data_IF_843577754171
#
_entry.id   IF_843577754171
#
_cell.length_a   1.000
_cell.length_b   1.000
_cell.length_c   1.000
_cell.angle_alpha   90.00
_cell.angle_beta   90.00
_cell.angle_gamma   90.00
#
_symmetry.space_group_name_H-M   'P 1'
#
loop_
_entity.id
_entity.type
_entity.pdbx_description
1 polymer ?
#
# COMPACT_ATOMS: atom_id res chain seq x y z
N UNK A 1 30.40 -5.75 11.65
CA UNK A 1 29.31 -5.08 11.01
C UNK A 1 28.83 -5.26 10.31
N UNK A 2 27.67 -5.57 10.94
CA UNK A 2 26.23 -5.92 10.48
C UNK A 2 25.80 -4.80 9.44
N UNK A 3 25.19 -5.15 7.94
CA UNK A 3 24.83 -4.83 6.84
C UNK A 3 23.57 -5.07 6.92
N UNK A 4 22.77 -3.96 7.81
CA UNK A 4 21.06 -4.12 7.81
C UNK A 4 21.07 -3.80 6.22
N UNK A 5 20.60 -4.82 6.05
CA UNK A 5 19.76 -4.94 4.80
C UNK A 5 18.32 -5.00 5.25
N UNK A 6 17.83 -3.70 5.13
CA UNK A 6 16.68 -3.28 5.20
C UNK A 6 16.03 -4.05 3.86
N UNK A 7 15.44 -4.69 4.51
CA UNK A 7 14.35 -5.45 3.51
C UNK A 7 12.92 -4.39 3.62
N UNK A 8 13.18 -3.18 3.16
CA UNK A 8 12.15 -2.12 2.66
C UNK A 8 11.42 -3.33 1.10
N UNK A 9 10.19 -3.74 1.30
CA UNK A 9 9.62 -4.24 0.38
C UNK A 9 10.30 -3.98 -1.13
N UNK A 10 10.69 -5.35 -1.93
CA UNK A 10 10.69 -5.48 -3.38
C UNK A 10 9.83 -4.91 -4.24
N UNK A 11 9.28 -3.72 -4.33
CA UNK A 11 8.13 -3.64 -5.24
C UNK A 11 8.52 -4.00 -6.41
N UNK A 12 9.06 -4.90 -6.77
CA UNK A 12 9.86 -4.98 -8.07
C UNK A 12 8.05 -5.03 -8.61
N UNK A 13 8.40 -3.54 -9.40
CA UNK A 13 7.27 -2.94 -10.35
C UNK A 13 7.41 -3.23 -11.86
N UNK A 14 7.28 -4.94 -11.95
CA UNK A 14 7.44 -5.61 -13.38
C UNK A 14 5.91 -4.45 -13.97
N UNK A 15 6.22 -3.59 -14.64
CA UNK A 15 4.83 -2.75 -14.78
C UNK A 15 5.01 -2.23 -16.21
N UNK A 16 5.15 -2.83 -17.45
CA UNK A 16 5.70 -1.84 -18.68
C UNK A 16 5.74 -3.29 -19.38
N UNK A 17 4.66 -3.97 -20.00
CA UNK A 17 4.61 -4.38 -21.59
C UNK A 17 3.30 -4.73 -21.06
N UNK A 18 2.59 -4.56 -22.72
CA UNK A 18 1.44 -4.24 -23.78
C UNK A 18 0.31 -3.48 -22.53
N UNK A 19 0.11 -2.13 -23.21
CA UNK A 19 -0.97 -2.18 -23.83
C UNK A 19 -1.15 -1.85 -25.14
N UNK A 20 -1.44 -2.33 -26.58
CA UNK A 20 -1.69 -2.70 -27.90
C UNK A 20 -2.50 -2.30 -27.54
N UNK A 21 -2.88 -0.82 -27.94
CA UNK A 21 -4.24 -0.35 -28.40
C UNK A 21 -4.39 -0.44 -29.82
N UNK A 22 -5.26 -1.34 -29.89
CA UNK A 22 -6.08 -1.38 -31.54
C UNK A 22 -7.14 -0.21 -31.26
N UNK A 23 -6.47 0.80 -32.24
CA UNK A 23 -7.91 1.59 -32.55
C UNK A 23 -8.66 1.13 -33.57
N UNK A 24 -9.99 0.82 -33.06
CA UNK A 24 -11.18 0.85 -33.78
C UNK A 24 -11.91 1.26 -33.59
N UNK A 25 -11.86 2.05 -34.93
CA UNK A 25 -12.25 3.48 -35.38
C UNK A 25 -14.29 3.13 -34.92
N UNK A 26 -14.34 4.07 -33.89
CA UNK A 26 -15.55 4.79 -33.47
C UNK A 26 -16.77 4.38 -34.51
N UNK A 27 -16.84 4.74 -35.72
CA UNK A 27 -18.06 5.03 -36.70
C UNK A 27 -18.94 4.23 -36.74
N UNK A 28 -18.45 2.59 -36.41
CA UNK A 28 -19.48 1.28 -36.97
C UNK A 28 -20.48 1.13 -35.40
N UNK A 29 -20.34 1.86 -34.38
CA UNK A 29 -21.23 1.48 -32.83
C UNK A 29 -22.31 1.57 -32.75
N UNK A 30 -23.38 2.74 -33.65
CA UNK A 30 -24.19 3.27 -33.49
C UNK A 30 -25.40 3.07 -34.22
N UNK A 31 -25.34 1.42 -34.74
CA UNK A 31 -26.53 0.75 -35.50
C UNK A 31 -27.07 -0.83 -34.55
N UNK A 32 -26.46 -1.13 -33.65
CA UNK A 32 -27.18 -2.37 -33.10
C UNK A 32 -27.48 -2.02 -31.78
N UNK A 33 -28.09 -0.61 -31.18
CA UNK A 33 -28.55 -0.83 -29.95
C UNK A 33 -30.44 -0.72 -30.04
N UNK A 34 -31.36 -1.77 -31.52
CA UNK A 34 -32.75 -1.70 -31.11
C UNK A 34 -32.71 -3.42 -31.89
N UNK A 35 -32.71 -4.63 -31.30
CA UNK A 35 -33.26 -5.58 -31.57
C UNK A 35 -33.10 -6.21 -29.56
N UNK A 36 -33.91 -5.98 -29.23
CA UNK A 36 -34.65 -7.37 -28.10
C UNK A 36 -34.68 -8.38 -28.33
N UNK A 37 -34.07 -9.25 -28.46
CA UNK A 37 -34.26 -10.66 -28.81
C UNK A 37 -34.02 -11.00 -26.93
N UNK A 38 -34.84 -11.54 -26.08
CA UNK A 38 -34.41 -12.40 -25.17
C UNK A 38 -34.08 -13.79 -25.16
N UNK A 39 -32.62 -13.43 -25.59
CA UNK A 39 -32.00 -15.15 -25.06
C UNK A 39 -31.61 -15.03 -23.72
N UNK A 40 -32.33 -16.04 -23.25
CA UNK A 40 -32.01 -16.81 -21.75
C UNK A 40 -30.84 -17.40 -21.51
N UNK A 41 -29.90 -16.70 -21.92
CA UNK A 41 -28.27 -17.08 -21.43
C UNK A 41 -28.52 -16.32 -20.10
N UNK A 42 -27.86 -17.63 -19.45
CA UNK A 42 -27.82 -17.02 -17.74
C UNK A 42 -27.06 -16.77 -17.98
N UNK A 43 -27.66 -15.42 -16.43
CA UNK A 43 -26.46 -14.66 -16.37
C UNK A 43 -25.31 -14.90 -15.37
N UNK A 44 -24.01 -14.89 -16.18
CA UNK A 44 -22.91 -15.65 -15.33
C UNK A 44 -23.09 -14.60 -14.13
N UNK A 45 -22.54 -16.13 -13.35
CA UNK A 45 -22.59 -15.56 -12.18
C UNK A 45 -20.92 -15.32 -11.12
N UNK A 46 -21.60 -13.84 -10.57
CA UNK A 46 -19.78 -13.55 -9.91
C UNK A 46 -19.09 -14.56 -9.24
N UNK A 47 -18.12 -14.51 -9.28
CA UNK A 47 -17.14 -15.16 -8.59
C UNK A 47 -16.40 -15.35 -7.17
N UNK A 48 -17.24 -14.03 -6.62
CA UNK A 48 -17.29 -13.89 -5.11
C UNK A 48 -18.05 -14.27 -4.41
N UNK A 49 -19.47 -14.83 -5.14
CA UNK A 49 -20.51 -15.03 -4.56
C UNK A 49 -20.63 -16.97 -3.64
N UNK A 50 -19.71 -17.68 -5.03
CA UNK A 50 -18.92 -19.51 -4.88
C UNK A 50 -18.27 -19.36 -4.21
N UNK A 51 -17.58 -20.48 -3.76
CA UNK A 51 -16.52 -21.37 -3.30
C UNK A 51 -15.33 -21.05 -4.47
N UNK A 52 -14.50 -20.82 -4.07
CA UNK A 52 -13.45 -20.89 -5.85
C UNK A 52 -12.79 -22.11 -6.49
N UNK A 53 -13.10 -23.10 -5.41
CA UNK A 53 -13.17 -24.60 -6.03
C UNK A 53 -11.76 -24.58 -7.10
N UNK A 54 -10.75 -23.70 -6.92
CA UNK A 54 -9.25 -23.78 -7.62
C UNK A 54 -8.15 -24.55 -6.31
N UNK A 55 -7.13 -24.79 -7.00
CA UNK A 55 -6.55 -25.31 -6.38
C UNK A 55 -5.64 -24.72 -5.02
N UNK A 56 -5.63 -25.23 -4.37
CA UNK A 56 -5.98 -24.92 -2.46
C UNK A 56 -6.71 -22.84 -1.90
N UNK A 57 -7.97 -23.16 -2.83
CA UNK A 57 -8.86 -22.05 -2.76
C UNK A 57 -8.16 -20.64 -3.19
N UNK A 58 -7.23 -20.88 -4.11
CA UNK A 58 -6.50 -19.81 -4.42
C UNK A 58 -7.27 -18.50 -5.34
N UNK A 59 -7.36 -17.18 -5.75
CA UNK A 59 -8.22 -16.84 -6.25
C UNK A 59 -8.24 -16.89 -7.17
N UNK A 60 -9.72 -16.83 -8.13
CA UNK A 60 -9.75 -17.31 -9.74
C UNK A 60 -9.82 -15.89 -10.39
N UNK A 61 -8.20 -15.37 -10.93
CA UNK A 61 -8.22 -14.12 -11.67
C UNK A 61 -8.89 -14.33 -12.68
N UNK A 62 -8.79 -15.31 -13.45
CA UNK A 62 -8.76 -15.29 -14.85
C UNK A 62 -10.49 -15.43 -15.18
N UNK A 63 -11.51 -15.41 -13.99
CA UNK A 63 -12.86 -15.52 -13.70
C UNK A 63 -13.35 -14.29 -13.24
N UNK A 64 -12.49 -13.25 -12.23
CA UNK A 64 -13.15 -11.91 -11.77
C UNK A 64 -13.07 -10.70 -13.08
N UNK A 65 -13.93 -10.42 -12.96
CA UNK A 65 -14.01 -9.14 -13.78
C UNK A 65 -14.30 -7.82 -12.82
N UNK A 66 -13.91 -6.52 -13.62
CA UNK A 66 -14.37 -4.91 -12.58
C UNK A 66 -15.45 -4.80 -12.24
N UNK A 67 -16.64 -5.20 -12.94
CA UNK A 67 -18.18 -5.24 -12.66
C UNK A 67 -18.39 -5.93 -11.24
N UNK A 68 -17.42 -7.31 -11.33
CA UNK A 68 -17.54 -7.99 -10.13
C UNK A 68 -17.64 -7.55 -8.58
N UNK A 69 -16.72 -6.58 -8.51
CA UNK A 69 -15.95 -5.96 -7.43
C UNK A 69 -17.08 -5.13 -6.68
N UNK A 70 -17.58 -4.66 -7.40
CA UNK A 70 -19.27 -3.43 -6.67
C UNK A 70 -20.38 -4.26 -6.76
N UNK A 71 -20.81 -5.24 -7.13
CA UNK A 71 -21.14 -6.52 -6.88
C UNK A 71 -21.25 -6.85 -5.80
N UNK A 72 -20.19 -7.59 -5.83
CA UNK A 72 -19.29 -8.60 -4.20
C UNK A 72 -19.53 -7.27 -2.90
N UNK A 73 -19.20 -6.39 -3.10
CA UNK A 73 -19.02 -4.86 -2.32
C UNK A 73 -20.79 -4.99 -2.04
N UNK A 74 -21.17 -4.93 -2.42
CA UNK A 74 -22.25 -4.11 -1.86
C UNK A 74 -23.30 -5.54 -1.26
N UNK A 75 -23.23 -6.84 -2.20
CA UNK A 75 -23.83 -7.36 -1.46
C UNK A 75 -23.14 -8.41 0.11
N UNK A 76 -21.83 -7.93 -0.19
CA UNK A 76 -21.23 -8.38 1.20
C UNK A 76 -21.72 -7.38 2.17
N UNK A 77 -21.77 -5.76 2.31
CA UNK A 77 -22.30 -5.32 2.84
C UNK A 77 -23.77 -5.61 3.34
N UNK A 78 -24.56 -5.84 2.65
CA UNK A 78 -26.14 -6.40 2.79
C UNK A 78 -26.18 -7.25 3.69
N UNK A 79 -25.13 -8.50 3.43
CA UNK A 79 -24.82 -9.51 4.32
C UNK A 79 -24.88 -9.64 5.88
N UNK A 80 -23.34 -8.19 6.22
CA UNK A 80 -22.89 -8.05 7.45
C UNK A 80 -24.21 -7.48 8.14
N UNK A 81 -25.03 -6.41 7.09
CA UNK A 81 -25.70 -5.89 8.13
C UNK A 81 -26.91 -6.85 8.05
N UNK A 82 -27.41 -7.68 7.39
CA UNK A 82 -28.30 -8.97 8.16
C UNK A 82 -28.10 -9.48 9.07
N UNK A 83 -26.55 -9.75 9.48
CA UNK A 83 -25.85 -10.19 10.46
C UNK A 83 -25.88 -9.66 11.63
N UNK A 84 -25.70 -8.58 11.64
CA UNK A 84 -25.55 -7.35 12.71
C UNK A 84 -26.84 -7.59 13.08
N UNK A 85 -27.97 -7.12 12.45
CA UNK A 85 -29.52 -7.36 13.03
C UNK A 85 -29.49 -8.33 13.09
N UNK A 86 -29.23 -9.83 13.35
CA UNK A 86 -29.69 -10.96 13.69
C UNK A 86 -29.36 -10.71 15.24
N UNK A 87 -28.00 -10.58 15.56
CA UNK A 87 -27.19 -10.20 16.39
C UNK A 87 -27.91 -9.52 17.01
N UNK A 88 -28.07 -8.22 17.30
CA UNK A 88 -28.99 -7.38 17.78
C UNK A 88 -30.22 -7.39 18.37
N UNK A 89 -31.15 -8.54 17.47
CA UNK A 89 -32.38 -8.67 17.42
C UNK A 89 -32.51 -10.01 18.11
N UNK A 90 -31.30 -10.93 18.41
CA UNK A 90 -31.35 -12.22 19.17
C UNK A 90 -32.11 -11.84 21.00
N UNK A 91 -33.33 -12.83 21.16
CA UNK A 91 -33.85 -12.51 22.18
C UNK A 91 -33.13 -13.19 23.58
N UNK A 92 -32.34 -14.27 22.95
CA UNK A 92 -31.64 -14.58 24.35
C UNK A 92 -30.75 -13.27 24.53
N UNK A 93 -30.16 -14.24 26.00
CA UNK A 93 -29.30 -12.91 26.60
C UNK A 93 -27.78 -13.20 25.88
N UNK A 94 -26.92 -12.02 26.21
CA UNK A 94 -25.45 -12.06 25.43
C UNK A 94 -25.25 -12.66 25.91
N UNK A 95 -24.36 -13.62 25.48
CA UNK A 95 -23.09 -14.68 25.66
C UNK A 95 -22.06 -14.06 25.12
N UNK A 96 -20.59 -14.76 25.09
CA UNK A 96 -19.66 -15.22 24.40
C UNK A 96 -20.00 -15.23 22.86
N UNK A 97 -20.31 -16.39 22.74
CA UNK A 97 -20.70 -17.54 21.79
C UNK A 97 -21.89 -16.78 20.42
N UNK A 98 -23.03 -16.02 21.13
CA UNK A 98 -24.25 -15.86 20.08
C UNK A 98 -23.62 -13.69 19.88
N UNK A 99 -22.80 -13.34 20.87
CA UNK A 99 -22.82 -12.40 20.58
C UNK A 99 -20.98 -11.97 19.85
N UNK A 100 -20.06 -12.35 20.87
CA UNK A 100 -18.77 -12.32 20.58
C UNK A 100 -18.09 -12.80 18.89
N UNK A 101 -18.35 -13.82 19.18
CA UNK A 101 -18.12 -15.28 17.63
C UNK A 101 -18.82 -14.47 16.79
N UNK A 102 -19.64 -14.16 16.73
CA UNK A 102 -20.99 -13.85 15.79
C UNK A 102 -20.08 -12.65 15.13
N UNK A 103 -20.09 -11.56 16.15
CA UNK A 103 -19.24 -10.20 15.47
C UNK A 103 -17.88 -10.16 15.32
N UNK A 104 -17.19 -11.08 15.61
CA UNK A 104 -15.62 -11.45 15.26
C UNK A 104 -15.55 -12.32 13.82
N UNK A 105 -16.78 -13.24 13.61
CA UNK A 105 -16.71 -14.14 12.06
C UNK A 105 -15.33 -14.90 11.63
N UNK A 106 -14.73 -14.94 12.85
CA UNK A 106 -13.66 -15.75 12.23
C UNK A 106 -13.97 -17.30 12.55
N UNK A 107 -14.76 -17.54 13.48
CA UNK A 107 -15.19 -19.16 13.88
C UNK A 107 -16.55 -19.90 13.19
N UNK A 108 -17.07 -18.68 12.27
CA UNK A 108 -18.52 -19.44 12.01
C UNK A 108 -17.97 -20.58 10.28
N UNK A 109 -19.30 -20.99 10.21
CA UNK A 109 -18.56 -22.42 8.85
C UNK A 109 -18.81 -21.50 7.59
N UNK A 110 -18.54 -19.87 7.48
CA UNK A 110 -18.61 -19.21 6.27
C UNK A 110 -16.66 -18.52 6.92
N UNK A 111 -15.88 -19.28 6.32
CA UNK A 111 -14.70 -19.08 6.67
C UNK A 111 -14.28 -17.96 6.26
N UNK A 112 -15.03 -17.51 4.99
CA UNK A 112 -14.58 -16.45 3.84
C UNK A 112 -16.01 -15.41 4.08
N UNK A 113 -16.38 -14.46 5.13
CA UNK A 113 -16.97 -13.27 4.99
C UNK A 113 -16.86 -12.75 3.66
N UNK A 114 -18.05 -12.38 2.75
CA UNK A 114 -17.88 -11.93 1.64
C UNK A 114 -16.84 -10.78 1.36
N UNK A 115 -17.17 -9.87 2.38
CA UNK A 115 -17.07 -8.25 2.38
C UNK A 115 -15.40 -8.75 2.64
N UNK A 116 -15.04 -8.71 3.98
CA UNK A 116 -13.29 -9.34 3.50
C UNK A 116 -12.59 -9.86 2.98
N UNK A 117 -13.54 -11.13 2.07
CA UNK A 117 -12.72 -11.74 0.81
C UNK A 117 -12.83 -10.83 -0.29
N UNK A 118 -13.66 -9.69 -0.84
CA UNK A 118 -13.66 -9.03 -2.02
C UNK A 118 -12.85 -7.67 -1.47
N UNK A 119 -12.84 -7.10 -0.06
CA UNK A 119 -11.70 -5.90 0.29
C UNK A 119 -10.57 -6.26 0.02
N UNK A 120 -10.30 -7.56 -0.01
CA UNK A 120 -8.40 -8.18 0.35
C UNK A 120 -8.14 -8.68 -0.73
N UNK A 121 -9.13 -9.18 -1.99
CA UNK A 121 -8.51 -9.73 -3.22
C UNK A 121 -8.60 -8.03 -3.81
N UNK A 122 -9.40 -6.63 -3.78
CA UNK A 122 -9.71 -5.54 -4.35
C UNK A 122 -8.08 -4.70 -3.58
N UNK A 123 -7.54 -4.54 -2.46
CA UNK A 123 -7.03 -3.89 -1.97
C UNK A 123 -5.85 -4.27 -2.62
N UNK A 124 -5.15 -5.88 -2.63
CA UNK A 124 -4.05 -6.31 -3.05
C UNK A 124 -4.03 -6.08 -4.74
N UNK A 125 -5.12 -5.98 -5.40
CA UNK A 125 -4.85 -5.20 -6.98
C UNK A 125 -4.95 -4.44 -6.80
N UNK A 126 -5.45 -3.04 -6.38
CA UNK A 126 -5.06 -1.75 -5.66
C UNK A 126 -3.57 -1.70 -5.87
N UNK A 127 -3.10 -2.39 -5.51
CA UNK A 127 -1.16 -2.58 -5.08
C UNK A 127 -0.60 -2.79 -6.26
N UNK A 128 -0.82 -4.16 -6.66
CA UNK A 128 -0.41 -4.86 -7.38
C UNK A 128 -0.30 -4.48 -9.03
N UNK A 129 -1.45 -3.84 -9.35
CA UNK A 129 -2.05 -3.97 -11.01
C UNK A 129 -3.23 -2.90 -10.75
N UNK A 130 -3.08 -1.63 -10.12
CA UNK A 130 -3.92 -0.43 -10.14
C UNK A 130 -3.97 0.08 -11.84
N UNK A 131 -5.49 0.66 -12.02
CA UNK A 131 -5.45 1.09 -13.23
C UNK A 131 -6.98 1.96 -13.03
N UNK A 132 -7.08 2.88 -13.91
CA UNK A 132 -7.83 4.04 -13.73
C UNK A 132 -9.52 3.69 -13.32
N UNK A 133 -9.82 2.69 -13.76
CA UNK A 133 -11.17 2.26 -13.44
C UNK A 133 -11.39 1.31 -12.03
N UNK A 134 -10.08 1.14 -11.60
CA UNK A 134 -9.82 0.13 -10.27
C UNK A 134 -10.28 1.44 -9.47
N UNK A 135 -9.08 3.01 -9.53
CA UNK A 135 -8.94 4.16 -9.21
C UNK A 135 -10.61 4.49 -9.10
N UNK A 136 -11.28 4.66 -10.36
CA UNK A 136 -12.70 5.32 -9.80
C UNK A 136 -13.50 4.49 -8.99
N UNK A 137 -13.84 3.23 -9.15
CA UNK A 137 -13.97 2.25 -8.19
C UNK A 137 -13.55 2.28 -6.56
N UNK A 138 -12.02 2.48 -6.79
CA UNK A 138 -12.21 2.72 -5.06
C UNK A 138 -13.07 4.19 -4.30
N UNK A 139 -13.01 5.27 -5.59
CA UNK A 139 -13.64 6.21 -4.77
C UNK A 139 -15.11 6.50 -4.91
N UNK A 140 -15.49 5.19 -5.66
CA UNK A 140 -17.07 5.24 -5.06
C UNK A 140 -17.33 4.23 -4.20
N UNK A 141 -16.23 3.35 -3.69
CA UNK A 141 -16.61 2.49 -2.77
C UNK A 141 -16.24 3.05 -1.57
N UNK A 142 -15.36 3.52 -1.49
CA UNK A 142 -14.56 4.20 -0.27
C UNK A 142 -15.46 5.05 1.08
N UNK A 143 -16.28 6.04 0.48
CA UNK A 143 -17.11 6.36 1.34
C UNK A 143 -18.36 5.43 1.91
N UNK A 144 -18.69 4.03 0.93
CA UNK A 144 -19.90 3.35 1.38
C UNK A 144 -19.33 2.48 2.12
N UNK A 145 -18.25 1.89 2.20
CA UNK A 145 -17.75 1.17 2.95
C UNK A 145 -17.25 2.23 4.64
N UNK A 146 -16.60 3.09 4.41
CA UNK A 146 -16.45 4.14 5.56
C UNK A 146 -17.70 4.08 6.18
N UNK A 147 -18.99 4.20 5.30
CA UNK A 147 -20.10 4.50 6.02
C UNK A 147 -20.55 2.99 6.91
N UNK A 148 -20.59 2.17 6.40
CA UNK A 148 -20.63 0.89 6.30
C UNK A 148 -20.04 0.71 7.99
N UNK A 149 -18.58 0.42 8.06
CA UNK A 149 -18.02 0.66 8.92
C UNK A 149 -18.14 1.33 10.62
N UNK A 150 -18.63 2.58 9.84
CA UNK A 150 -19.13 3.35 11.45
C UNK A 150 -20.80 2.84 11.56
N UNK A 151 -21.39 2.54 10.79
CA UNK A 151 -22.65 1.60 11.44
C UNK A 151 -22.31 1.11 12.10
N UNK A 152 -21.80 0.06 11.53
CA UNK A 152 -21.38 -1.21 12.62
C UNK A 152 -20.43 -0.78 13.75
N UNK A 153 -19.66 0.13 14.30
CA UNK A 153 -19.14 0.37 15.43
C UNK A 153 -20.05 1.28 15.76
N UNK A 154 -20.82 1.82 15.54
CA UNK A 154 -21.40 3.08 16.52
C UNK A 154 -22.61 2.67 16.83
N UNK A 155 -23.26 1.39 16.31
CA UNK A 155 -24.51 0.70 16.77
C UNK A 155 -24.42 0.91 18.11
N UNK A 156 -25.87 1.03 18.64
CA UNK A 156 -25.55 1.41 19.98
C UNK A 156 -26.43 0.07 20.69
N UNK A 157 -27.19 -0.48 20.09
CA UNK A 157 -27.65 -1.79 20.26
C UNK A 157 -26.58 -3.40 20.16
N UNK A 158 -25.80 -3.04 19.61
CA UNK A 158 -24.60 -4.11 19.34
C UNK A 158 -23.70 -3.85 20.61
N UNK A 159 -23.35 -2.93 20.67
CA UNK A 159 -22.41 -2.06 21.48
C UNK A 159 -22.86 -2.67 23.18
N UNK A 160 -23.98 -2.03 23.32
CA UNK A 160 -25.01 -2.80 24.58
C UNK A 160 -24.70 -4.20 24.99
N UNK A 161 -24.64 -4.88 23.82
CA UNK A 161 -24.97 -6.96 23.89
C UNK A 161 -23.20 -7.13 23.90
N UNK A 162 -22.16 -6.29 23.39
CA UNK A 162 -20.53 -6.68 23.71
C UNK A 162 -20.69 -6.33 25.48
N UNK A 163 -20.96 -4.93 25.58
CA UNK A 163 -20.53 -4.71 27.25
C UNK A 163 -21.21 -5.83 27.86
N UNK A 164 -22.50 -6.00 28.15
CA UNK A 164 -23.28 -6.70 28.68
C UNK A 164 -22.32 -8.16 28.81
N UNK A 165 -22.00 -8.75 27.69
CA UNK A 165 -21.04 -10.03 27.76
C UNK A 165 -19.62 -9.51 28.52
N UNK A 166 -19.11 -7.94 28.11
CA UNK A 166 -17.92 -7.75 28.93
C UNK A 166 -17.65 -7.95 30.47
N UNK A 167 -19.02 -7.37 30.91
CA UNK A 167 -19.26 -7.42 32.46
C UNK A 167 -19.60 -8.51 32.85
N UNK A 168 -20.45 -9.48 32.25
CA UNK A 168 -21.16 -10.89 33.00
C UNK A 168 -20.83 -12.04 32.19
N UNK A 169 -19.62 -12.45 31.78
CA UNK A 169 -19.20 -13.86 30.78
C UNK A 169 -18.79 -14.85 31.72
N UNK A 170 -19.13 -16.08 31.18
CA UNK A 170 -18.49 -17.53 32.14
C UNK A 170 -16.48 -17.12 31.85
N UNK A 171 -16.30 -18.02 32.50
CA UNK A 171 -14.78 -18.07 32.64
C UNK A 171 -14.69 -18.45 31.50
N UNK A 172 -13.63 -17.48 31.01
CA UNK A 172 -12.97 -17.30 29.34
C UNK A 172 -11.46 -17.79 29.33
N UNK A 173 -11.03 -18.96 28.55
CA UNK A 173 -9.81 -19.24 28.21
C UNK A 173 -8.41 -17.69 27.74
N UNK A 174 -7.37 -17.54 27.82
CA UNK A 174 -7.17 -16.42 27.54
C UNK A 174 -6.79 -16.01 26.29
N UNK A 175 -7.24 -17.03 25.35
CA UNK A 175 -7.92 -16.12 23.93
C UNK A 175 -9.09 -15.87 23.74
N UNK A 176 -9.56 -16.54 24.63
CA UNK A 176 -11.25 -15.86 24.43
C UNK A 176 -11.14 -14.60 25.09
N UNK A 177 -10.92 -14.54 26.19
CA UNK A 177 -10.48 -13.35 27.12
C UNK A 177 -10.06 -11.90 26.03
N UNK A 178 -8.69 -12.40 25.26
CA UNK A 178 -8.19 -11.68 24.26
C UNK A 178 -8.89 -10.79 23.35
N UNK A 179 -9.91 -11.48 22.85
CA UNK A 179 -10.77 -11.54 21.53
C UNK A 179 -12.14 -10.57 22.28
N UNK A 180 -12.52 -10.98 23.44
CA UNK A 180 -13.35 -10.38 24.10
C UNK A 180 -13.12 -8.58 24.40
N UNK A 181 -11.76 -8.29 24.60
CA UNK A 181 -11.03 -7.21 25.63
C UNK A 181 -11.16 -6.91 24.04
N UNK A 182 -10.66 -7.12 22.78
CA UNK A 182 -10.26 -6.38 21.49
C UNK A 182 -12.01 -6.06 21.20
N UNK A 183 -12.34 -6.86 21.06
CA UNK A 183 -14.04 -6.32 20.69
C UNK A 183 -14.31 -4.90 21.39
N UNK A 184 -14.55 -5.11 22.79
CA UNK A 184 -14.91 -4.35 23.48
C UNK A 184 -14.41 -2.98 23.16
N UNK A 185 -13.01 -3.09 23.38
CA UNK A 185 -12.05 -1.77 23.43
C UNK A 185 -12.07 -1.44 21.92
N UNK A 186 -11.86 -1.80 20.95
CA UNK A 186 -12.43 -1.69 19.24
C UNK A 186 -13.72 -0.67 19.29
N UNK A 187 -14.75 -0.91 20.31
CA UNK A 187 -16.05 -0.61 20.24
C UNK A 187 -15.72 0.76 20.67
N UNK A 188 -15.54 0.76 21.86
CA UNK A 188 -15.03 2.09 22.81
C UNK A 188 -14.22 2.69 22.32
N UNK A 189 -12.87 2.47 21.22
CA UNK A 189 -12.38 3.58 20.51
C UNK A 189 -12.68 4.21 19.31
N UNK A 190 -13.32 3.46 18.72
CA UNK A 190 -14.61 3.58 17.73
C UNK A 190 -15.43 4.56 18.12
N UNK A 191 -15.56 5.16 19.34
CA UNK A 191 -16.59 5.85 19.95
C UNK A 191 -18.26 5.41 20.21
N UNK A 192 -18.52 4.20 20.34
CA UNK A 192 -19.57 3.57 20.84
C UNK A 192 -19.87 3.94 22.21
N UNK A 193 -19.28 5.15 23.11
CA UNK A 193 -19.39 5.91 24.24
C UNK A 193 -19.86 7.68 23.95
N UNK A 194 -19.62 7.55 22.97
CA UNK A 194 -20.02 8.84 22.41
C UNK A 194 -21.88 9.19 22.34
N UNK A 195 -22.39 10.68 22.56
CA UNK A 195 -23.72 10.61 22.21
C UNK A 195 -24.04 10.97 21.20
N UNK A 196 -25.50 10.89 20.45
CA UNK A 196 -25.95 10.77 19.13
C UNK A 196 -24.81 12.04 18.58
N UNK A 197 -24.70 13.00 18.95
CA UNK A 197 -24.35 14.44 17.87
C UNK A 197 -22.63 14.13 18.15
N UNK A 198 -22.24 13.58 18.73
CA UNK A 198 -20.71 13.07 19.14
C UNK A 198 -20.33 11.83 17.57
N UNK A 199 -21.50 10.92 17.60
CA UNK A 199 -21.53 9.67 16.63
C UNK A 199 -21.47 10.44 15.17
N UNK A 200 -22.22 11.49 15.06
CA UNK A 200 -22.78 11.64 13.79
C UNK A 200 -21.43 13.00 13.02
N UNK A 201 -20.84 13.40 14.47
CA UNK A 201 -19.65 14.32 13.78
C UNK A 201 -18.23 13.28 13.74
N UNK A 202 -18.22 11.83 14.58
CA UNK A 202 -17.22 11.01 14.20
C UNK A 202 -17.65 11.03 12.59
N UNK A 203 -18.70 10.50 12.52
CA UNK A 203 -19.34 9.79 10.84
C UNK A 203 -18.69 10.89 9.83
N UNK A 204 -18.78 11.82 9.73
CA UNK A 204 -18.10 13.20 9.30
C UNK A 204 -17.11 13.05 8.98
N UNK A 205 -16.05 13.56 10.20
CA UNK A 205 -14.54 13.29 10.26
C UNK A 205 -13.88 12.15 9.24
N UNK A 206 -14.72 10.83 9.97
CA UNK A 206 -13.65 9.58 9.55
C UNK A 206 -14.21 9.50 7.41
N UNK A 207 -15.42 10.04 7.00
CA UNK A 207 -15.69 9.87 6.14
C UNK A 207 -14.92 10.99 5.05
N UNK A 208 -14.84 12.32 5.83
CA UNK A 208 -13.66 13.34 4.95
C UNK A 208 -12.14 12.56 5.05
N UNK A 209 -11.92 12.23 6.01
CA UNK A 209 -10.62 11.65 6.60
C UNK A 209 -10.15 10.34 5.26
N UNK A 210 -11.28 9.69 4.99
CA UNK A 210 -10.88 8.11 4.28
C UNK A 210 -11.22 8.82 2.66
N UNK A 211 -11.87 9.86 2.28
CA UNK A 211 -11.77 10.05 1.02
C UNK A 211 -10.15 10.92 0.40
N UNK A 212 -10.19 12.00 1.46
CA UNK A 212 -8.65 12.67 1.18
C UNK A 212 -7.62 12.12 1.88
N UNK A 213 -7.48 10.77 2.39
CA UNK A 213 -6.32 9.69 2.47
C UNK A 213 -6.17 8.74 1.05
N UNK A 214 -7.32 8.70 0.27
CA UNK A 214 -7.29 8.11 -0.77
C UNK A 214 -6.92 9.17 -1.73
N UNK A 215 -7.65 9.86 -1.99
CA UNK A 215 -7.07 11.06 -2.69
C UNK A 215 -5.34 11.55 -2.76
N UNK A 216 -4.97 11.49 -1.97
CA UNK A 216 -3.47 11.81 -1.14
C UNK A 216 -2.51 10.87 -1.86
N UNK A 217 -2.97 9.32 -2.00
CA UNK A 217 -2.15 8.26 -2.59
C UNK A 217 -2.70 8.47 -4.04
N UNK A 218 -3.42 8.88 -4.81
CA UNK A 218 -3.58 8.89 -6.34
C UNK A 218 -3.06 10.18 -6.85
N UNK A 219 -3.23 10.83 -5.87
CA UNK A 219 -2.37 11.95 -6.77
C UNK A 219 -0.89 12.02 -6.88
N UNK A 220 -0.30 10.96 -5.75
CA UNK A 220 1.43 11.10 -5.66
C UNK A 220 1.93 9.79 -7.02
N UNK A 221 0.94 8.97 -6.55
CA UNK A 221 1.07 8.48 -8.26
C UNK A 221 0.33 8.74 -9.39
N UNK A 222 0.09 9.93 -9.47
CA UNK A 222 -0.25 10.25 -10.61
C UNK A 222 0.93 11.19 -11.14
N UNK A 223 1.18 12.11 -10.39
CA UNK A 223 2.37 13.14 -10.41
C UNK A 223 3.58 12.14 -10.33
N UNK A 224 3.90 10.78 -9.59
CA UNK A 224 5.05 10.07 -10.06
C UNK A 224 5.24 10.05 -11.71
N UNK A 225 3.92 9.42 -12.08
CA UNK A 225 3.92 8.59 -13.91
C UNK A 225 3.69 9.69 -14.80
N UNK A 226 3.18 10.56 -14.21
CA UNK A 226 3.19 12.00 -15.11
C UNK A 226 4.99 12.62 -15.27
N UNK A 227 5.95 12.68 -14.53
CA UNK A 227 7.25 12.87 -14.81
C UNK A 227 8.21 11.87 -15.93
N UNK A 228 8.53 12.15 -16.32
CA UNK A 228 9.53 11.77 -17.26
C UNK A 228 10.93 12.45 -17.91
N UNK A 229 12.23 12.10 -17.73
CA UNK A 229 13.15 12.43 -18.59
C UNK A 229 13.56 11.95 -19.88
N UNK A 230 13.52 12.52 -20.85
CA UNK A 230 13.63 11.93 -22.01
C UNK A 230 15.22 12.43 -22.31
N UNK A 231 16.29 11.36 -23.02
CA UNK A 231 17.56 12.24 -23.00
C UNK A 231 17.88 11.93 -24.22
N UNK A 232 18.58 12.32 -25.29
CA UNK A 232 18.50 12.22 -26.91
C UNK A 232 19.80 11.95 -27.09
N UNK A 233 20.48 12.85 -26.51
CA UNK A 233 22.12 13.23 -26.72
C UNK A 233 22.67 11.77 -25.92
N UNK A 234 23.21 10.83 -26.36
CA UNK A 234 24.19 10.02 -26.13
C UNK A 234 25.03 10.64 -24.74
N UNK A 235 26.09 11.27 -24.98
CA UNK A 235 26.82 12.15 -24.47
C UNK A 235 26.69 12.53 -22.94
N UNK A 236 25.29 12.82 -22.59
CA UNK A 236 24.16 12.67 -21.44
C UNK A 236 24.06 11.65 -20.50
N UNK A 237 24.52 10.75 -20.77
CA UNK A 237 24.78 9.09 -20.32
C UNK A 237 25.85 8.86 -19.75
N UNK A 238 26.78 9.29 -19.54
CA UNK A 238 27.94 9.24 -19.16
C UNK A 238 27.88 8.84 -17.59
N UNK A 239 28.55 7.68 -17.58
CA UNK A 239 28.59 7.38 -16.04
C UNK A 239 27.66 6.45 -15.45
N UNK A 240 26.51 6.28 -16.59
CA UNK A 240 25.68 5.39 -16.44
C UNK A 240 26.05 3.87 -16.88
N UNK A 241 25.39 2.63 -16.11
CA UNK A 241 26.05 0.95 -16.57
C UNK A 241 25.35 1.14 -17.56
N UNK A 242 25.62 0.37 -18.23
CA UNK A 242 25.49 -0.53 -19.64
C UNK A 242 23.73 -1.47 -19.28
N UNK A 243 23.25 -1.69 -18.34
CA UNK A 243 21.99 -2.54 -17.57
C UNK A 243 21.11 -1.17 -17.27
N UNK A 244 21.32 0.00 -16.94
CA UNK A 244 20.75 1.31 -16.92
C UNK A 244 20.28 1.85 -18.36
N UNK A 245 21.22 1.66 -18.84
CA UNK A 245 21.11 2.60 -20.53
C UNK A 245 20.21 1.69 -21.30
N UNK A 246 19.84 0.41 -21.05
CA UNK A 246 19.80 -0.50 -21.93
C UNK A 246 17.84 -0.34 -21.51
N UNK A 247 17.57 -0.45 -19.87
CA UNK A 247 16.06 -0.58 -19.38
C UNK A 247 16.01 0.84 -20.04
N UNK A 248 16.25 2.04 -20.05
CA UNK A 248 15.88 3.27 -20.59
C UNK A 248 15.44 3.70 -21.28
N UNK A 249 16.19 2.84 -22.67
CA UNK A 249 16.48 2.75 -24.31
C UNK A 249 14.68 1.85 -24.32
N UNK A 250 14.26 0.37 -23.33
CA UNK A 250 13.59 -0.01 -23.35
C UNK A 250 12.15 0.92 -23.52
N UNK A 251 12.54 1.33 -22.42
CA UNK A 251 11.17 2.12 -21.91
C UNK A 251 10.84 3.60 -22.44
N UNK A 252 12.18 4.25 -23.35
CA UNK A 252 11.79 5.13 -24.34
C UNK A 252 10.67 4.21 -25.73
N UNK A 253 11.10 3.74 -25.77
CA UNK A 253 10.93 2.78 -27.16
C UNK A 253 9.09 2.22 -26.85
N UNK A 254 8.83 1.60 -25.72
CA UNK A 254 7.66 1.56 -25.43
C UNK A 254 7.10 2.95 -25.30
N UNK A 255 7.09 3.65 -24.82
CA UNK A 255 6.46 5.52 -24.97
C UNK A 255 6.77 6.13 -25.94
N UNK A 256 7.19 5.17 -27.11
CA UNK A 256 6.89 5.74 -28.36
C UNK A 256 8.29 7.05 -28.51
N UNK A 257 9.10 6.97 -27.97
CA UNK A 257 9.55 8.09 -27.71
C UNK A 257 11.24 7.59 -28.44
N UNK A 258 12.32 8.43 -29.25
CA UNK A 258 13.67 8.77 -29.13
C UNK A 258 14.53 8.54 -27.68
N UNK A 259 15.86 7.97 -28.08
CA UNK A 259 16.59 8.24 -26.80
C UNK A 259 16.50 7.11 -25.97
N UNK A 260 17.03 7.83 -24.62
CA UNK A 260 16.31 6.92 -23.49
C UNK A 260 15.41 7.57 -22.19
N UNK A 261 14.61 6.68 -21.61
CA UNK A 261 13.65 7.75 -20.76
C UNK A 261 14.10 6.90 -19.13
N UNK A 262 14.04 7.78 -18.39
CA UNK A 262 14.07 8.03 -17.07
C UNK A 262 13.05 8.48 -16.93
N UNK A 263 12.71 7.44 -15.51
CA UNK A 263 10.91 7.99 -14.27
C UNK A 263 11.77 8.27 -12.97
N UNK A 264 10.74 8.48 -12.28
CA UNK A 264 10.69 8.33 -10.72
C UNK A 264 10.90 6.99 -10.14
N UNK A 265 10.25 5.87 -10.93
CA UNK A 265 10.50 4.55 -10.44
C UNK A 265 12.04 4.51 -10.12
N UNK A 266 12.16 3.43 -8.44
CA UNK A 266 12.91 2.98 -8.15
C UNK A 266 14.34 2.60 -8.95
N UNK A 267 14.07 1.30 -9.70
CA UNK A 267 14.91 1.04 -10.68
C UNK A 267 15.22 1.61 -11.92
N UNK A 268 14.37 3.10 -12.19
CA UNK A 268 15.34 3.88 -13.14
C UNK A 268 15.94 5.57 -12.48
N UNK A 269 15.54 5.57 -11.12
CA UNK A 269 16.11 6.72 -10.36
C UNK A 269 17.40 6.39 -9.41
N UNK A 270 17.10 5.39 -9.00
CA UNK A 270 18.35 5.32 -8.29
C UNK A 270 19.63 4.70 -8.72
N UNK A 271 19.69 4.14 -9.67
CA UNK A 271 21.37 4.12 -10.85
C UNK A 271 21.36 5.32 -11.74
N UNK A 272 20.49 6.17 -11.68
CA UNK A 272 21.02 7.54 -12.11
C UNK A 272 21.34 7.94 -11.34
N UNK A 273 21.33 8.46 -10.16
CA UNK A 273 21.74 9.61 -8.79
C UNK A 273 22.89 9.21 -8.50
N UNK A 274 23.06 7.70 -8.66
CA UNK A 274 24.39 6.83 -8.24
C UNK A 274 25.61 6.77 -9.31
N UNK A 275 25.18 6.94 -10.90
CA UNK A 275 26.36 6.82 -11.49
C UNK A 275 26.17 8.20 -12.28
N UNK A 276 25.23 8.53 -12.91
CA UNK A 276 25.41 9.70 -13.71
C UNK A 276 26.24 11.10 -13.19
N UNK A 277 27.49 11.25 -14.69
CA UNK A 277 27.95 12.32 -14.24
C UNK A 277 27.63 13.86 -14.12
N UNK A 278 26.35 13.57 -14.82
CA UNK A 278 25.93 15.36 -15.12
C UNK A 278 24.71 15.30 -14.18
N UNK A 279 25.30 16.37 -13.00
CA UNK A 279 24.68 16.81 -11.82
C UNK A 279 23.48 17.57 -12.04
N UNK A 280 23.36 18.26 -13.21
CA UNK A 280 21.97 19.04 -13.95
C UNK A 280 20.82 18.37 -14.34
N UNK A 281 21.16 16.86 -14.28
CA UNK A 281 19.72 16.09 -14.35
C UNK A 281 20.03 15.07 -13.28
N UNK A 282 20.83 14.95 -12.39
CA UNK A 282 20.61 14.47 -11.22
C UNK A 282 19.82 15.26 -10.29
N UNK A 283 20.06 16.87 -10.47
CA UNK A 283 18.94 17.59 -9.10
C UNK A 283 18.01 17.73 -10.12
N UNK A 284 17.48 17.78 -11.64
CA UNK A 284 16.42 17.22 -11.61
C UNK A 284 15.20 16.32 -11.48
N UNK A 285 16.22 15.21 -11.67
CA UNK A 285 15.17 14.52 -11.10
C UNK A 285 15.05 14.00 -9.40
N UNK A 286 16.07 14.49 -8.82
CA UNK A 286 16.07 14.92 -7.44
C UNK A 286 14.87 15.58 -7.10
N UNK A 287 15.03 16.63 -7.52
CA UNK A 287 13.52 17.86 -7.21
C UNK A 287 12.61 16.77 -7.33
N UNK A 288 12.32 16.57 -9.00
CA UNK A 288 10.96 16.07 -9.05
C UNK A 288 10.49 14.91 -7.92
N UNK A 289 11.25 14.06 -7.77
CA UNK A 289 11.15 13.02 -6.97
C UNK A 289 10.39 13.94 -5.23
N UNK A 290 11.25 14.42 -4.82
CA UNK A 290 11.12 15.07 -3.35
C UNK A 290 9.91 15.81 -3.56
N UNK A 291 9.44 16.47 -4.63
CA UNK A 291 8.96 17.34 -4.68
C UNK A 291 7.61 17.09 -5.10
N UNK A 292 7.10 15.80 -5.44
CA UNK A 292 5.50 15.49 -5.51
C UNK A 292 4.82 15.34 -4.66
N UNK A 293 3.66 16.08 -4.68
CA UNK A 293 2.33 15.96 -4.53
C UNK A 293 2.53 17.91 -4.20
N UNK A 294 3.77 18.87 -4.31
CA UNK A 294 3.65 19.97 -3.93
C UNK A 294 3.40 20.90 -5.08
N UNK A 295 3.59 20.51 -6.14
CA UNK A 295 3.34 21.35 -7.75
C UNK A 295 2.01 22.39 -7.48
N UNK A 296 1.85 23.55 -8.02
CA UNK A 296 0.81 24.26 -8.24
C UNK A 296 0.04 23.26 -9.30
N UNK A 297 -0.51 21.92 -9.27
CA UNK A 297 -1.36 21.42 -10.46
C UNK A 297 -2.60 20.88 -9.21
N UNK A 298 -3.59 19.50 -10.14
CA UNK A 298 -4.41 19.50 -9.79
C UNK A 298 -4.00 18.20 -8.40
N UNK A 299 -2.68 17.88 -8.50
CA UNK A 299 -2.30 16.44 -7.86
C UNK A 299 -1.70 17.19 -6.49
N UNK A 300 -1.82 18.46 -5.96
CA UNK A 300 -1.33 18.99 -4.80
C UNK A 300 -1.86 18.70 -3.52
N UNK A 301 -1.25 18.00 -2.70
CA UNK A 301 -1.09 17.34 -1.44
C UNK A 301 -1.34 18.12 -0.22
N UNK A 302 -0.71 19.77 -0.36
CA UNK A 302 -0.38 20.79 0.81
C UNK A 302 -1.41 20.56 1.34
N UNK A 303 -2.67 21.52 1.28
CA UNK A 303 -4.02 20.98 1.62
C UNK A 303 -4.54 19.93 2.09
N UNK A 304 -4.43 18.86 1.54
CA UNK A 304 -5.14 17.69 2.30
C UNK A 304 -3.99 17.29 3.35
N UNK A 305 -2.86 17.55 3.40
CA UNK A 305 -1.87 17.07 4.27
C UNK A 305 -2.79 17.72 5.70
N UNK A 306 -3.02 19.22 5.65
CA UNK A 306 -3.34 20.08 6.50
C UNK A 306 -4.35 19.87 7.08
N UNK A 307 -5.09 19.80 5.96
CA UNK A 307 -6.66 19.05 6.50
C UNK A 307 -6.82 17.65 7.26
N UNK A 308 -6.30 17.01 6.98
CA UNK A 308 -5.84 15.21 7.28
C UNK A 308 -5.34 14.98 9.31
N UNK A 309 -4.41 16.19 8.91
CA UNK A 309 -3.74 16.36 10.16
C UNK A 309 -4.67 17.12 11.40
N UNK A 310 -5.53 17.73 10.44
CA UNK A 310 -6.40 18.60 11.31
C UNK A 310 -7.93 18.00 11.56
N UNK A 311 -8.25 16.76 11.30
CA UNK A 311 -9.41 15.67 11.58
C UNK A 311 -8.99 14.64 12.25
N UNK A 312 -7.48 14.18 11.90
CA UNK A 312 -7.07 13.46 12.92
C UNK A 312 -7.38 13.58 14.33
N UNK A 313 -6.44 15.50 14.52
CA UNK A 313 -6.62 15.85 15.84
C UNK A 313 -8.19 16.11 16.22
N UNK A 314 -9.12 16.20 15.60
CA UNK A 314 -10.63 16.55 16.15
C UNK A 314 -10.89 15.48 16.57
N UNK A 315 -11.05 14.08 15.63
CA UNK A 315 -11.39 12.82 15.81
C UNK A 315 -10.30 12.64 17.36
N UNK A 316 -9.50 12.23 17.41
CA UNK A 316 -8.47 12.19 18.91
C UNK A 316 -9.62 13.10 19.80
N UNK A 317 -9.28 13.81 19.76
CA UNK A 317 -10.60 15.20 20.89
C UNK A 317 -11.94 14.50 21.04
N UNK A 318 -12.33 14.33 20.22
CA UNK A 318 -13.76 13.84 20.24
C UNK A 318 -14.09 13.00 20.78
N UNK A 319 -13.01 11.42 20.91
CA UNK A 319 -12.17 10.17 21.25
C UNK A 319 -12.14 10.08 22.99
N UNK A 320 -11.74 11.19 23.63
CA UNK A 320 -11.22 11.67 24.69
C UNK A 320 -9.47 11.67 24.66
N UNK A 321 -8.83 11.93 23.58
CA UNK A 321 -7.34 12.09 23.91
C UNK A 321 -7.23 13.51 23.27
N UNK A 322 -5.79 14.00 24.29
CA UNK A 322 -5.17 14.78 23.69
C UNK A 322 -4.46 14.98 22.31
N UNK A 323 -3.99 13.91 22.07
CA UNK A 323 -3.79 13.96 20.35
C UNK A 323 -3.65 12.79 19.68
N UNK A 324 -3.52 12.34 18.06
CA UNK A 324 -3.78 11.97 17.64
C UNK A 324 -2.55 11.00 17.66
N UNK A 325 -1.21 11.18 18.10
CA UNK A 325 -0.38 9.94 18.48
C UNK A 325 -0.99 9.07 19.74
N UNK A 326 -1.33 9.92 21.12
CA UNK A 326 -2.22 9.27 22.05
C UNK A 326 -2.69 8.27 21.94
N UNK A 327 -4.21 8.71 20.76
CA UNK A 327 -4.84 7.65 20.51
C UNK A 327 -4.28 7.01 19.57
N UNK A 328 -3.63 7.19 19.03
CA UNK A 328 -2.67 5.37 18.11
C UNK A 328 -2.03 4.57 19.33
N UNK A 329 -1.40 5.23 19.78
CA UNK A 329 0.11 4.96 20.89
C UNK A 329 -0.22 3.73 22.08
N UNK A 330 -1.93 4.05 22.13
CA UNK A 330 -2.45 2.87 23.23
C UNK A 330 -2.10 1.85 22.93
N UNK A 331 -2.71 0.63 21.78
CA UNK A 331 -2.26 -0.30 21.30
C UNK A 331 -0.79 -0.56 20.45
N UNK A 332 -0.02 0.30 20.56
CA UNK A 332 1.43 -0.04 19.96
C UNK A 332 2.48 -0.51 21.11
N UNK A 333 3.66 -0.93 20.73
CA UNK A 333 4.46 -1.46 21.49
C UNK A 333 4.65 -0.53 22.20
N UNK A 334 5.22 0.55 21.80
CA UNK A 334 5.40 1.90 22.63
C UNK A 334 4.70 2.40 23.33
N UNK A 335 3.46 2.08 23.29
CA UNK A 335 2.35 2.62 24.39
C UNK A 335 2.23 3.87 24.55
N UNK A 336 3.21 4.93 24.22
CA UNK A 336 2.88 6.61 25.02
C UNK A 336 4.12 7.05 23.78
N UNK A 337 4.09 8.34 23.78
CA UNK A 337 5.01 9.38 23.00
C UNK A 337 6.24 9.56 23.35
N UNK A 338 6.47 9.29 25.11
CA UNK A 338 7.59 9.70 25.70
C UNK A 338 8.27 8.46 25.18
N UNK A 339 7.87 6.89 25.16
CA UNK A 339 8.75 5.58 25.04
C UNK A 339 9.55 5.76 23.08
N UNK A 340 8.39 6.49 22.79
CA UNK A 340 8.78 6.95 21.13
C UNK A 340 9.55 8.11 21.06
N UNK A 341 9.70 8.84 21.87
CA UNK A 341 10.65 10.29 21.70
C UNK A 341 12.36 9.58 22.63
N UNK A 342 12.13 8.55 23.75
CA UNK A 342 13.03 8.00 24.00
C UNK A 342 13.43 6.95 23.41
N UNK A 343 12.99 6.08 22.66
CA UNK A 343 13.60 5.14 21.33
C UNK A 343 14.31 6.23 20.45
N UNK A 344 13.82 7.26 19.65
CA UNK A 344 14.16 8.55 18.79
C UNK A 344 15.38 8.79 19.31
N UNK A 345 15.63 9.36 20.51
CA UNK A 345 17.07 10.43 20.65
C UNK A 345 18.11 9.73 21.01
N UNK A 346 17.59 8.12 21.67
CA UNK A 346 18.42 7.35 21.99
C UNK A 346 19.29 6.85 20.78
N UNK A 347 18.76 6.79 19.66
CA UNK A 347 19.09 6.38 17.89
C UNK A 347 19.72 7.68 17.67
N UNK A 348 19.33 8.88 18.05
CA UNK A 348 19.99 10.10 17.59
C UNK A 348 20.97 9.95 17.85
N UNK A 349 21.90 9.82 19.11
CA UNK A 349 22.31 10.27 20.29
C UNK A 349 23.71 9.64 19.66
N UNK A 350 23.38 8.23 19.60
CA UNK A 350 24.31 6.97 19.17
C UNK A 350 24.48 7.27 17.45
N UNK A 351 23.47 7.42 16.67
CA UNK A 351 24.09 7.27 14.95
C UNK A 351 24.39 8.75 14.82
N UNK A 352 23.80 9.95 15.17
CA UNK A 352 24.40 10.97 14.44
C UNK A 352 25.53 11.75 13.91
N UNK A 353 26.87 11.60 15.42
CA UNK A 353 28.13 11.69 15.36
C UNK A 353 28.88 10.94 13.89
N UNK A 354 28.13 9.80 14.09
CA UNK A 354 28.72 9.11 12.95
C UNK A 354 28.22 9.25 11.10
N UNK A 355 26.81 9.82 11.24
CA UNK A 355 26.63 9.96 10.07
C UNK A 355 26.91 11.43 10.00
N UNK A 356 27.36 12.47 10.73
CA UNK A 356 28.27 13.59 10.58
C UNK A 356 29.51 13.59 9.70
N UNK A 357 30.39 12.38 10.43
CA UNK A 357 31.73 11.96 9.84
C UNK A 357 31.31 12.06 8.60
N UNK A 358 30.66 10.81 8.35
CA UNK A 358 30.78 10.19 6.63
C UNK A 358 30.01 11.10 6.11
N UNK A 359 29.27 11.99 6.46
CA UNK A 359 28.92 13.74 5.21
C UNK A 359 30.28 14.15 5.19
N UNK A 360 30.96 14.56 5.84
CA UNK A 360 32.29 14.96 5.85
C UNK A 360 33.07 14.20 4.93
N UNK A 361 33.26 13.10 4.79
CA UNK A 361 34.18 11.82 3.93
C UNK A 361 33.30 12.89 3.06
N UNK A 362 32.32 12.12 2.70
CA UNK A 362 31.51 12.39 1.02
C UNK A 362 31.72 13.57 0.51
N UNK A 363 31.73 15.01 1.40
CA UNK A 363 32.02 16.16 1.07
C UNK A 363 33.98 16.63 0.59
N UNK A 364 34.50 15.53 1.58
CA UNK A 364 36.26 15.86 1.12
C UNK A 364 36.49 15.30 -0.17
N UNK A 365 35.22 14.21 -0.32
CA UNK A 365 35.70 13.12 -1.80
C UNK A 365 35.00 14.24 -2.76
N UNK A 366 34.01 15.02 -3.06
CA UNK A 366 33.56 15.78 -3.52
C UNK A 366 34.59 16.71 -3.87
N UNK A 367 35.57 17.49 -3.03
CA UNK A 367 36.32 18.40 -2.99
C UNK A 367 37.34 18.18 -3.75
N UNK A 368 37.73 17.22 -3.52
CA UNK A 368 38.94 16.45 -3.99
C UNK A 368 38.59 16.32 -5.69
N UNK A 369 37.93 15.56 -6.25
CA UNK A 369 37.48 15.53 -7.62
C UNK A 369 36.84 16.67 -8.15
N UNK A 370 35.95 18.13 -7.57
CA UNK A 370 35.42 18.96 -8.26
C UNK A 370 36.26 20.30 -7.85
N UNK A 371 37.19 20.18 -6.79
CA UNK A 371 37.69 21.46 -6.26
C UNK A 371 37.16 22.09 -5.05
N UNK A 372 38.32 22.94 -3.89
CA UNK A 372 37.82 23.28 -2.36
C UNK A 372 36.25 23.71 -2.71
N UNK A 373 36.38 24.74 -3.67
CA UNK A 373 34.87 25.87 -3.80
C UNK A 373 33.83 24.54 -4.06
N UNK A 374 33.76 23.20 -4.00
CA UNK A 374 32.89 22.53 -4.20
C UNK A 374 31.63 22.49 -3.64
N UNK A 375 30.01 22.61 -3.72
CA UNK A 375 29.31 22.55 -2.08
C UNK A 375 28.87 21.14 -2.78
N UNK A 376 28.39 20.42 -1.49
CA UNK A 376 28.21 19.09 -1.75
C UNK A 376 26.27 19.20 -1.25
N UNK A 377 25.53 19.21 -2.42
CA UNK A 377 23.58 19.12 -2.27
C UNK A 377 23.21 17.80 -2.58
N UNK A 378 22.17 17.95 -2.02
CA UNK A 378 21.29 16.54 -1.55
C UNK A 378 21.50 15.67 -2.96
N UNK A 379 21.03 15.52 -4.34
CA UNK A 379 20.92 15.73 -5.31
C UNK A 379 22.64 14.88 -5.85
N UNK A 380 23.68 14.97 -5.13
CA UNK A 380 24.88 14.71 -4.87
C UNK A 380 25.36 13.76 -4.16
N UNK A 381 24.77 13.68 -3.21
CA UNK A 381 25.33 12.44 -2.37
C UNK A 381 25.29 10.92 -2.75
N UNK A 382 24.52 10.96 -3.14
CA UNK A 382 24.47 9.27 -3.78
C UNK A 382 25.73 9.04 -4.85
N UNK A 383 25.66 9.99 -5.43
CA UNK A 383 27.07 9.71 -6.51
C UNK A 383 28.29 9.96 -5.87
N UNK A 384 28.79 10.90 -5.31
CA UNK A 384 30.27 11.13 -4.18
C UNK A 384 30.06 9.82 -3.28
N UNK A 385 29.13 9.51 -2.51
CA UNK A 385 28.87 8.48 -1.86
C UNK A 385 29.72 7.22 -2.07
N UNK A 386 28.91 6.62 -3.69
CA UNK A 386 29.75 5.81 -4.50
C UNK A 386 30.94 5.87 -4.84
N UNK A 387 31.70 7.37 -5.58
CA UNK A 387 33.17 7.34 -5.46
C UNK A 387 34.16 7.46 -4.69
N UNK A 388 33.08 7.57 -3.50
CA UNK A 388 33.84 7.30 -2.18
C UNK A 388 34.03 5.84 -1.83
N UNK A 389 33.21 4.94 -1.78
CA UNK A 389 32.92 3.60 -2.25
C UNK A 389 33.89 2.94 -2.74
N UNK A 390 33.84 3.08 -4.04
CA UNK A 390 34.91 2.30 -5.06
C UNK A 390 36.80 3.23 -5.19
N UNK A 391 36.94 4.16 -3.72
CA UNK A 391 37.68 4.87 -3.73
C UNK A 391 38.53 4.11 -2.84
N UNK A 392 37.87 3.43 -2.04
CA UNK A 392 38.16 3.06 -0.33
C UNK A 392 38.00 1.32 -0.48
N UNK A 393 36.76 1.03 -0.97
CA UNK A 393 36.73 -0.74 -1.12
C UNK A 393 36.31 -1.23 -2.48
N UNK A 394 37.10 -0.13 -3.58
CA UNK A 394 37.24 -0.89 -4.83
C UNK A 394 35.72 -2.22 -5.21
N UNK A 395 34.39 -1.42 -4.49
CA UNK A 395 33.38 -2.48 -4.56
C UNK A 395 32.04 -1.49 -5.34
N UNK A 396 31.42 -2.33 -6.24
CA UNK A 396 30.33 -1.87 -7.05
C UNK A 396 29.64 -2.75 -7.29
N UNK A 397 28.30 -2.52 -6.72
CA UNK A 397 26.61 -3.36 -6.73
C UNK A 397 26.89 -4.32 -8.18
N UNK A 398 27.48 -3.65 -9.40
CA UNK A 398 27.30 -3.73 -10.90
C UNK A 398 28.13 -5.12 -10.94
N UNK A 399 29.83 -4.64 -10.15
CA UNK A 399 30.43 -6.10 -10.54
C UNK A 399 29.71 -7.78 -9.25
N UNK A 400 28.95 -7.09 -8.19
CA UNK A 400 28.31 -8.31 -7.74
C UNK A 400 27.23 -8.90 -8.57
N UNK A 401 26.24 -7.93 -9.25
CA UNK A 401 25.88 -8.60 -10.51
C UNK A 401 25.49 -10.19 -10.88
N UNK A 402 26.93 -10.37 -11.63
CA UNK A 402 26.76 -11.80 -12.21
C UNK A 402 26.29 -12.88 -10.69
N UNK A 403 26.81 -12.90 -9.77
CA UNK A 403 26.99 -13.56 -8.54
C UNK A 403 25.56 -14.29 -8.19
N UNK A 404 24.27 -12.93 -8.50
CA UNK A 404 23.48 -12.98 -7.30
C UNK A 404 22.01 -13.42 -9.27
N UNK A 405 22.19 -14.28 -9.79
CA UNK A 405 21.40 -14.98 -10.99
C UNK A 405 20.23 -14.91 -9.81
N UNK A 406 19.26 -14.78 -10.05
CA UNK A 406 17.75 -15.03 -9.87
C UNK A 406 17.50 -16.46 -9.06
N UNK A 407 17.71 -17.15 -10.10
CA UNK A 407 17.47 -18.65 -10.06
C UNK A 407 18.42 -19.71 -8.73
N UNK A 408 19.21 -18.54 -8.67
CA UNK A 408 20.20 -19.13 -8.02
C UNK A 408 20.10 -18.40 -6.26
N UNK A 409 19.42 -17.43 -6.51
CA UNK A 409 19.19 -16.69 -4.86
C UNK A 409 18.09 -17.32 -4.79
N UNK A 410 16.85 -17.45 -5.20
CA UNK A 410 15.86 -18.35 -5.29
C UNK A 410 16.07 -19.74 -4.41
N UNK A 411 17.08 -20.61 -5.41
CA UNK A 411 17.18 -21.93 -4.71
C UNK A 411 18.12 -21.62 -3.33
N UNK A 412 19.15 -20.87 -3.50
CA UNK A 412 19.63 -20.47 -1.52
C UNK A 412 18.58 -19.78 -0.60
N UNK A 413 17.78 -19.16 -1.09
CA UNK A 413 16.61 -18.60 0.01
C UNK A 413 15.82 -20.20 0.09
N UNK A 414 15.25 -20.87 -0.55
CA UNK A 414 14.56 -21.99 -0.33
C UNK A 414 15.31 -23.13 0.52
N UNK A 415 16.86 -22.86 0.17
CA UNK A 415 18.03 -23.86 0.80
C UNK A 415 18.01 -23.51 2.31
N UNK A 416 17.99 -22.29 2.89
CA UNK A 416 17.75 -21.87 3.50
C UNK A 416 16.61 -21.82 4.31
N UNK A 417 15.48 -21.34 4.38
CA UNK A 417 14.53 -22.43 4.83
C UNK A 417 14.31 -23.46 5.32
N UNK A 418 14.71 -24.29 4.14
CA UNK A 418 14.69 -25.51 4.11
C UNK A 418 15.61 -26.25 5.91
N UNK A 419 17.03 -25.74 5.37
CA UNK A 419 17.90 -25.57 6.41
C UNK A 419 17.30 -25.48 8.22
N UNK A 420 16.54 -24.34 8.22
CA UNK A 420 15.90 -23.91 9.30
C UNK A 420 14.88 -24.30 9.84
N UNK A 421 13.71 -24.65 8.86
CA UNK A 421 12.54 -24.85 9.52
C UNK A 421 11.97 -26.32 8.75
N UNK A 422 12.71 -27.01 8.26
CA UNK A 422 12.73 -28.31 7.30
C UNK A 422 11.56 -28.19 6.33
N UNK A 423 11.30 -27.18 5.96
CA UNK A 423 9.91 -26.79 4.93
C UNK A 423 10.60 -26.74 3.59
N UNK A 424 10.03 -27.56 2.48
CA UNK A 424 9.91 -27.54 0.85
C UNK A 424 9.34 -26.57 0.18
N UNK A 425 9.98 -26.47 -1.04
CA UNK A 425 9.14 -25.66 -2.10
C UNK A 425 8.86 -26.32 -3.04
N UNK A 426 7.87 -26.02 -3.51
CA UNK A 426 7.29 -26.63 -4.87
C UNK A 426 6.84 -25.50 -5.58
N UNK A 427 7.15 -25.76 -7.08
CA UNK A 427 6.43 -24.91 -8.14
C UNK A 427 4.93 -25.07 -8.25
N UNK A 428 4.04 -24.32 -8.14
CA UNK A 428 2.70 -24.70 -8.85
C UNK A 428 2.27 -23.75 -9.57
N UNK A 429 2.13 -24.81 -10.59
CA UNK A 429 1.78 -24.39 -12.69
C UNK A 429 0.31 -24.00 -12.62
N UNK A 430 -0.69 -24.84 -11.70
CA UNK A 430 -1.77 -24.94 -12.29
C UNK A 430 -2.80 -23.62 -10.92
N UNK A 431 -2.17 -23.03 -10.54
CA UNK A 431 -3.06 -21.74 -10.00
C UNK A 431 -2.80 -20.48 -10.93
N UNK A 432 -4.17 -19.89 -11.01
CA UNK A 432 -4.14 -18.69 -11.91
C UNK A 432 -3.95 -17.66 -11.12
N UNK A 433 -2.95 -16.71 -11.98
CA UNK A 433 -2.14 -15.39 -11.47
C UNK A 433 -3.24 -14.16 -11.74
N UNK A 434 -3.09 -13.15 -11.03
CA UNK A 434 -3.27 -11.87 -11.65
C UNK A 434 -3.03 -11.05 -13.02
N UNK A 435 -1.38 -11.46 -13.39
CA UNK A 435 -0.81 -11.08 -14.44
C UNK A 435 0.09 -12.23 -15.05
N UNK A 436 0.48 -11.85 -16.28
CA UNK A 436 0.82 -13.09 -16.79
C UNK A 436 2.70 -13.35 -16.89
N UNK A 437 2.95 -12.22 -15.77
CA UNK A 437 4.76 -12.05 -15.40
C UNK A 437 4.62 -13.03 -13.85
N UNK A 438 3.81 -12.90 -13.01
CA UNK A 438 4.13 -13.96 -11.87
C UNK A 438 3.91 -15.08 -12.24
#
# INVERSE_FOLDING_TARGET
YEISLGLVGSEMCIRDRFCVILQIDISHIFIFSMLENSTNTPKRKNPFFEPYNTPHDTVPFERIRLEDYEEAFLEGIRRDDEEIDKIVNDPEEPTFENTIVRVDNENGENYYDLLSRVSTVFSCMMSAETCDELDALAQKMSPILTKHANDVKLNRRLFERIKHVYEHHRPLTPEEQMLLDNAYDGFVRSGALLDEEGKERLRKLTEEASMLSLQFSQNLLKENKAFTLNITDEAQLDGLPETAREAAQLAAKEAGKEGWLFTLDYPSFSPFMTYSTQRELRKQLYMARNTEGTHDNAENNLEICKRLVNLRREIAQLLGYATYADYVLVHRMASNADNVYKLLNDLIDAYKPTAIEEVKAIEREAKQLEGDDFQLEPWDFGYYSHKLQMREFNLDAEMLRPYFELSKVIDGVFGLANKLYGITFKEAKDIQVYHPDV
#
